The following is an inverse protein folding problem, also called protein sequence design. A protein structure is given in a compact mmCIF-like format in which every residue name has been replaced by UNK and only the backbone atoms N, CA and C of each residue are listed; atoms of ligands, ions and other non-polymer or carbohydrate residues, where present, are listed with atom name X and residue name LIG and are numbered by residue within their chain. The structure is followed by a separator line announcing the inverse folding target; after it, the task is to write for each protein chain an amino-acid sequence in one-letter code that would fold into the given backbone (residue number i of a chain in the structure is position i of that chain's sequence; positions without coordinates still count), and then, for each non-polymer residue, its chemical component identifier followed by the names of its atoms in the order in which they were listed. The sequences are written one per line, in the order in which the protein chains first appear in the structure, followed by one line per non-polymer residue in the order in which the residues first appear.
data_IF_257484905754
#
_entry.id   IF_257484905754
#
_cell.length_a   1.000
_cell.length_b   1.000
_cell.length_c   1.000
_cell.angle_alpha   90.00
_cell.angle_beta   90.00
_cell.angle_gamma   90.00
#
_symmetry.space_group_name_H-M   'P 1'
#
loop_
_entity.id
_entity.type
_entity.pdbx_description
1 polymer ?
#
# COMPACT_ATOMS: atom_id res chain seq x y z
N UNK A 1 -12.44 -5.24 -5.10
CA UNK A 1 -10.74 -5.05 -4.78
C UNK A 1 -9.90 -5.32 -6.12
N UNK A 2 -9.85 -4.31 -7.04
CA UNK A 2 -9.09 -4.43 -8.24
C UNK A 2 -7.98 -5.44 -7.49
N UNK A 3 -7.40 -6.42 -8.86
CA UNK A 3 -6.60 -7.73 -8.81
C UNK A 3 -6.47 -8.51 -7.86
N UNK A 4 -7.69 -8.64 -6.78
CA UNK A 4 -7.10 -9.95 -6.20
C UNK A 4 -8.10 -10.92 -6.91
N UNK A 5 -7.44 -12.14 -6.94
CA UNK A 5 -7.99 -13.12 -7.66
C UNK A 5 -8.91 -14.03 -6.68
N UNK A 6 -8.83 -13.71 -5.22
CA UNK A 6 -9.75 -15.06 -4.01
C UNK A 6 -11.26 -13.59 -3.78
N UNK A 7 -11.15 -12.44 -4.23
CA UNK A 7 -12.46 -11.94 -3.99
C UNK A 7 -13.25 -12.33 -4.61
N UNK A 8 -14.33 -12.85 -4.61
CA UNK A 8 -15.65 -13.01 -5.17
C UNK A 8 -16.15 -12.39 -5.91
N UNK A 9 -16.85 -12.67 -7.01
CA UNK A 9 -17.74 -11.60 -7.48
C UNK A 9 -18.98 -11.37 -6.68
N UNK A 10 -19.53 -12.18 -6.22
CA UNK A 10 -20.66 -12.65 -5.31
C UNK A 10 -20.68 -13.44 -3.52
N UNK A 11 -20.92 -12.61 -2.83
CA UNK A 11 -20.82 -13.91 -1.89
C UNK A 11 -22.39 -14.77 -1.75
N UNK A 12 -21.63 -15.79 -1.60
CA UNK A 12 -23.26 -16.57 -1.45
C UNK A 12 -24.38 -16.04 -0.35
N UNK A 13 -23.83 -15.65 1.39
CA UNK A 13 -24.34 -15.12 2.03
C UNK A 13 -23.62 -14.13 2.60
N UNK A 14 -24.47 -13.96 4.10
CA UNK A 14 -23.71 -12.63 4.81
C UNK A 14 -22.47 -13.50 6.13
N UNK A 15 -22.93 -14.65 6.00
CA UNK A 15 -21.75 -15.44 6.62
C UNK A 15 -20.88 -15.57 5.84
N UNK A 16 -20.88 -15.93 4.53
CA UNK A 16 -19.56 -16.28 3.96
C UNK A 16 -18.66 -14.94 3.77
N UNK A 17 -19.05 -13.97 3.35
CA UNK A 17 -18.86 -12.71 3.57
C UNK A 17 -17.94 -12.16 4.72
N UNK A 18 -18.65 -12.35 5.96
CA UNK A 18 -17.82 -12.47 7.13
C UNK A 18 -17.19 -13.02 7.46
N UNK A 19 -16.95 -14.52 7.13
CA UNK A 19 -16.02 -14.94 7.16
C UNK A 19 -14.55 -14.85 6.19
N UNK A 20 -15.03 -14.87 4.86
CA UNK A 20 -14.28 -13.64 3.95
C UNK A 20 -13.24 -12.72 4.12
N UNK A 21 -14.63 -11.49 5.00
CA UNK A 21 -13.78 -10.65 5.38
C UNK A 21 -12.66 -10.80 6.90
N UNK A 22 -13.01 -11.48 7.42
CA UNK A 22 -12.40 -11.53 8.90
C UNK A 22 -10.98 -11.70 8.37
N UNK A 23 -10.47 -13.14 7.17
CA UNK A 23 -9.19 -13.53 7.07
C UNK A 23 -8.57 -12.17 6.20
N UNK A 24 -9.47 -11.63 5.37
CA UNK A 24 -8.93 -10.33 4.61
C UNK A 24 -8.63 -9.14 4.79
N UNK A 25 -8.97 -8.57 5.17
CA UNK A 25 -9.13 -7.15 6.01
C UNK A 25 -7.59 -7.15 6.63
N UNK A 26 -7.34 -7.99 7.81
CA UNK A 26 -6.11 -8.24 8.35
C UNK A 26 -4.80 -8.19 7.26
N UNK A 27 -5.04 -8.98 6.36
CA UNK A 27 -4.00 -9.48 5.44
C UNK A 27 -4.22 -7.88 4.24
N UNK A 28 -5.42 -7.51 3.94
CA UNK A 28 -4.90 -6.20 3.27
C UNK A 28 -4.39 -5.21 3.69
N UNK A 29 -4.41 -4.81 5.23
CA UNK A 29 -4.19 -3.45 5.52
C UNK A 29 -3.02 -3.95 6.55
N UNK A 30 -2.56 -4.84 6.50
CA UNK A 30 -0.94 -5.26 7.07
C UNK A 30 -0.14 -6.22 6.52
N UNK A 31 -0.26 -6.61 5.73
CA UNK A 31 0.16 -7.50 4.78
C UNK A 31 1.01 -6.93 3.22
N UNK A 32 -0.71 -6.72 2.52
CA UNK A 32 -0.54 -6.70 1.19
C UNK A 32 -0.02 -5.22 0.97
N UNK A 33 0.94 -4.91 0.08
CA UNK A 33 1.53 -3.78 -0.62
C UNK A 33 1.21 -3.13 -1.66
N UNK A 34 0.57 -1.97 -1.28
CA UNK A 34 -0.12 -1.34 -2.79
C UNK A 34 0.60 -0.54 -3.18
N UNK A 35 0.57 -0.53 -4.74
CA UNK A 35 1.06 0.38 -5.81
C UNK A 35 0.93 2.12 -5.67
N UNK A 36 -0.37 2.06 -5.22
CA UNK A 36 -0.87 3.43 -5.01
C UNK A 36 -0.45 4.71 -3.72
N UNK A 37 -0.01 3.65 -2.97
CA UNK A 37 0.82 4.01 -1.64
C UNK A 37 2.12 3.92 -1.46
N UNK A 38 3.04 3.69 -2.57
CA UNK A 38 4.28 3.59 -2.90
C UNK A 38 4.86 2.24 -2.10
N UNK A 39 4.18 1.19 -2.41
CA UNK A 39 4.43 -0.38 -1.76
C UNK A 39 4.22 -0.28 -0.22
N UNK A 40 3.46 0.52 0.48
CA UNK A 40 3.61 0.54 1.87
C UNK A 40 1.84 -0.42 1.83
N UNK A 41 2.00 -0.50 3.44
CA UNK A 41 0.75 -1.76 3.56
C UNK A 41 -0.60 -0.19 3.93
N UNK A 42 -1.89 -0.14 4.12
CA UNK A 42 -3.02 0.93 4.52
C UNK A 42 -2.61 0.98 6.02
N UNK A 43 -2.39 0.00 7.32
CA UNK A 43 -2.05 -0.01 8.15
C UNK A 43 -0.62 1.46 8.95
N UNK A 44 0.48 1.04 7.69
CA UNK A 44 2.03 2.13 8.01
C UNK A 44 1.63 3.34 7.48
N UNK A 45 0.46 3.85 6.59
CA UNK A 45 0.40 4.87 5.89
C UNK A 45 -0.59 5.46 6.92
N UNK A 46 -1.47 4.85 7.85
CA UNK A 46 -3.01 5.36 8.89
C UNK A 46 -2.07 5.76 10.25
N UNK A 47 -0.59 4.79 10.99
CA UNK A 47 0.07 4.99 11.96
C UNK A 47 1.09 5.50 11.83
N UNK A 48 1.62 6.40 10.74
CA UNK A 48 2.52 7.07 10.13
C UNK A 48 3.78 6.35 10.63
N UNK A 49 4.20 5.24 10.12
CA UNK A 49 5.03 4.76 9.82
C UNK A 49 5.87 4.08 8.63
N UNK A 50 5.11 4.86 7.92
CA UNK A 50 5.49 4.97 6.47
C UNK A 50 6.88 5.62 6.12
N UNK A 51 6.86 7.12 7.21
CA UNK A 51 8.44 7.43 6.49
C UNK A 51 9.59 6.81 6.85
N UNK A 52 9.62 6.15 8.60
CA UNK A 52 10.45 5.64 9.01
C UNK A 52 10.97 4.00 7.65
N UNK A 53 9.53 3.41 7.84
CA UNK A 53 9.82 2.21 6.23
C UNK A 53 10.76 2.72 5.58
N UNK A 54 10.38 3.60 4.44
CA UNK A 54 10.76 4.73 3.58
C UNK A 54 12.62 4.47 3.84
N UNK A 55 12.76 5.34 4.93
CA UNK A 55 14.30 5.03 5.25
C UNK A 55 15.21 4.34 5.47
N UNK A 56 14.39 3.60 6.09
CA UNK A 56 14.58 2.06 6.30
C UNK A 56 15.16 1.33 4.81
N UNK A 57 13.60 1.46 3.95
CA UNK A 57 14.37 0.70 2.51
C UNK A 57 15.01 1.52 1.67
N UNK A 58 15.62 3.35 1.67
CA UNK A 58 16.84 3.59 0.62
C UNK A 58 17.82 3.24 1.61
N UNK A 59 18.20 3.14 2.92
CA UNK A 59 19.81 2.56 3.25
C UNK A 59 19.55 1.27 2.87
N UNK A 60 18.63 0.56 2.42
CA UNK A 60 19.26 -1.22 2.47
C UNK A 60 19.36 -0.88 0.84
N UNK A 61 18.39 0.17 -0.26
CA UNK A 61 18.63 0.32 -1.21
C UNK A 61 20.50 0.36 -2.10
N UNK A 62 20.72 1.46 -1.02
CA UNK A 62 21.94 2.06 -1.04
C UNK A 62 22.71 1.08 -0.50
N UNK A 63 23.14 -0.08 0.37
CA UNK A 63 23.86 -1.20 0.67
C UNK A 63 24.23 -2.12 -0.75
N UNK A 64 23.09 -2.46 -1.14
CA UNK A 64 22.66 -2.97 -2.40
C UNK A 64 23.67 -2.64 -3.59
N UNK A 65 23.01 -1.02 -3.51
CA UNK A 65 24.03 -0.47 -4.62
C UNK A 65 25.70 -0.19 -4.39
N UNK A 66 26.19 -0.06 -3.28
CA UNK A 66 27.27 0.07 -3.44
C UNK A 66 28.21 -1.75 -3.06
N UNK A 67 27.60 -2.41 -2.63
CA UNK A 67 27.99 -3.75 -2.79
C UNK A 67 28.07 -4.16 -4.48
N UNK A 68 27.18 -3.98 -4.82
CA UNK A 68 26.76 -4.15 -6.41
C UNK A 68 26.66 -2.97 -7.59
N UNK A 69 27.86 -2.15 -7.53
CA UNK A 69 26.43 -1.32 -8.82
C UNK A 69 26.98 -1.29 -9.93
N UNK A 70 27.53 -2.61 -10.49
CA UNK A 70 26.97 -3.27 -12.20
C UNK A 70 25.91 -3.63 -12.04
N UNK A 71 24.85 -4.11 -10.84
CA UNK A 71 23.82 -4.39 -11.29
C UNK A 71 22.89 -3.13 -11.50
N UNK A 72 23.35 -1.73 -11.35
CA UNK A 72 22.49 -0.80 -11.45
C UNK A 72 22.93 -0.14 -12.61
N UNK A 73 21.74 0.02 -13.45
CA UNK A 73 22.35 1.75 -14.25
C UNK A 73 22.53 3.09 -13.67
N UNK A 74 21.49 3.43 -12.25
CA UNK A 74 21.73 4.25 -11.43
C UNK A 74 21.28 3.66 -9.85
N UNK A 75 22.00 4.92 -9.26
CA UNK A 75 21.20 4.78 -7.43
C UNK A 75 19.81 4.48 -7.63
N UNK A 76 19.01 3.18 -7.03
CA UNK A 76 17.71 2.73 -6.89
C UNK A 76 17.61 3.64 -5.36
N UNK A 77 15.98 3.85 -6.07
CA UNK A 77 15.04 4.39 -4.84
C UNK A 77 13.64 3.94 -4.79
N UNK A 78 13.53 3.45 -3.74
CA UNK A 78 11.86 3.33 -3.36
C UNK A 78 11.00 3.97 -3.97
N UNK A 79 9.96 3.63 -4.40
CA UNK A 79 8.69 4.51 -5.16
C UNK A 79 8.35 5.87 -3.48
N UNK A 80 8.08 6.73 -4.29
CA UNK A 80 7.60 8.07 -3.33
C UNK A 80 6.13 7.33 -2.82
N UNK A 81 5.90 7.92 -1.35
CA UNK A 81 5.43 8.18 -0.93
C UNK A 81 4.25 9.04 -1.67
N UNK A 82 2.81 8.83 -1.98
CA UNK A 82 1.69 10.22 -2.14
C UNK A 82 1.54 11.28 -0.81
N UNK A 83 1.38 12.20 -1.72
CA UNK A 83 0.72 13.32 -0.80
C UNK A 83 -0.79 12.95 -0.25
N UNK A 84 -1.32 12.19 -0.79
CA UNK A 84 -2.88 12.08 -0.57
C UNK A 84 -2.98 10.77 -1.49
N UNK A 85 -4.04 10.00 -0.62
CA UNK A 85 -5.10 8.76 -1.55
C UNK A 85 -6.27 8.64 -1.52
N UNK A 86 -6.49 8.12 -2.37
CA UNK A 86 -7.96 7.94 -2.34
C UNK A 86 -8.48 6.91 -2.82
N UNK A 87 -9.72 6.17 -2.08
CA UNK A 87 -10.49 4.84 -3.17
C UNK A 87 -11.54 5.52 -3.75
N UNK A 88 -12.01 6.53 -3.41
CA UNK A 88 -13.00 7.65 -4.85
C UNK A 88 -12.49 9.02 -3.71
N UNK A 89 -12.16 9.68 -4.93
CA UNK A 89 -11.67 11.26 -4.24
C UNK A 89 -12.76 11.55 -4.49
N UNK A 90 -13.14 12.73 -3.47
CA UNK A 90 -14.63 13.55 -3.27
C UNK A 90 -14.34 14.77 -4.33
N UNK A 91 -15.38 15.35 -5.45
CA UNK A 91 -15.65 16.29 -5.78
C UNK A 91 -15.76 16.98 -5.29
N UNK A 92 -15.07 18.48 -5.61
CA UNK A 92 -14.72 19.85 -4.83
C UNK A 92 -16.11 19.97 -4.19
N UNK A 93 -17.76 19.57 -5.24
CA UNK A 93 -19.02 19.86 -4.01
C UNK A 93 -19.12 19.06 -3.09
N UNK A 94 -18.12 17.94 -2.54
CA UNK A 94 -18.30 17.31 -1.90
C UNK A 94 -17.88 17.12 -0.46
N UNK A 95 -16.49 18.37 -0.66
CA UNK A 95 -15.97 19.41 0.34
C UNK A 95 -16.21 19.89 1.21
N UNK A 96 -16.43 19.83 2.48
CA UNK A 96 -17.44 20.86 3.43
C UNK A 96 -16.33 21.97 3.20
N UNK A 97 -17.28 23.41 3.56
CA UNK A 97 -17.07 24.26 3.14
C UNK A 97 -16.59 25.17 4.51
N UNK A 98 -15.61 25.23 4.26
CA UNK A 98 -14.41 25.75 5.68
C UNK A 98 -15.45 26.89 6.17
#
# INVERSE_FOLDING_TARGET
MKYMPDFPERFGSLEDARTFCDGFFPTYNHEHRHSGIGLHTPASVHFGTAEHIHTQRQTTLDRAHAAHPERFTRRPRPPALPKAAWINQPTEHQLPVN
#
